data_IF_465352714995
#
_entry.id   IF_465352714995
#
_cell.length_a   1.000
_cell.length_b   1.000
_cell.length_c   1.000
_cell.angle_alpha   90.00
_cell.angle_beta   90.00
_cell.angle_gamma   90.00
#
_symmetry.space_group_name_H-M   'P 1'
#
loop_
_entity.id
_entity.type
_entity.pdbx_description
1 polymer ?
#
# COMPACT_ATOMS: atom_id res chain seq x y z
N UNK A 1 -20.15 -2.19 9.58
CA UNK A 1 -19.21 -1.02 9.58
C UNK A 1 -19.13 -0.18 8.61
N UNK A 2 -19.22 0.59 8.38
CA UNK A 2 -19.83 1.54 7.21
C UNK A 2 -18.79 2.68 7.49
N UNK A 3 -17.93 2.46 6.61
CA UNK A 3 -16.54 3.47 6.86
C UNK A 3 -17.28 4.68 6.05
N UNK A 4 -16.99 5.86 7.23
CA UNK A 4 -17.57 7.04 6.37
C UNK A 4 -16.83 7.67 5.37
N UNK A 5 -17.54 8.05 4.17
CA UNK A 5 -16.69 8.24 2.75
C UNK A 5 -16.11 9.40 3.03
N UNK A 6 -15.79 10.47 4.49
CA UNK A 6 -14.90 11.44 4.67
C UNK A 6 -13.87 11.06 5.16
N UNK A 7 -13.76 9.62 5.83
CA UNK A 7 -12.31 9.14 6.66
C UNK A 7 -11.83 8.17 5.04
N UNK A 8 -10.93 8.81 4.96
CA UNK A 8 -9.77 7.79 3.62
C UNK A 8 -9.52 6.16 4.28
N UNK A 9 -10.16 5.33 3.77
CA UNK A 9 -9.95 3.82 4.04
C UNK A 9 -8.78 3.56 4.05
N UNK A 10 -7.70 4.13 3.97
CA UNK A 10 -6.14 3.92 4.81
C UNK A 10 -6.05 4.14 5.84
N UNK A 11 -7.18 5.02 6.67
CA UNK A 11 -7.13 5.04 8.63
C UNK A 11 -5.87 5.99 8.36
N UNK A 12 -5.32 7.25 7.34
CA UNK A 12 -4.59 8.14 7.41
C UNK A 12 -5.31 9.32 7.34
N UNK A 13 -5.00 10.36 8.84
CA UNK A 13 -5.43 11.38 8.70
C UNK A 13 -5.64 12.55 7.58
N UNK A 14 -6.92 13.14 7.12
CA UNK A 14 -6.74 14.11 5.90
C UNK A 14 -5.64 14.65 5.55
N UNK A 15 -5.30 14.85 4.09
CA UNK A 15 -3.95 15.55 3.79
C UNK A 15 -3.57 16.84 4.77
N UNK A 16 -3.19 16.87 4.91
CA UNK A 16 -2.30 18.58 5.81
C UNK A 16 -1.29 18.29 4.75
N UNK A 17 -1.54 19.82 4.10
CA UNK A 17 -1.09 20.24 2.77
C UNK A 17 0.42 20.88 2.97
N UNK A 18 0.85 20.77 4.16
CA UNK A 18 2.17 20.49 5.11
C UNK A 18 2.99 19.11 5.53
N UNK A 19 2.43 18.11 4.95
CA UNK A 19 2.97 17.09 5.39
C UNK A 19 2.83 15.93 3.71
N UNK A 20 4.69 15.44 3.99
CA UNK A 20 4.59 14.66 2.83
C UNK A 20 3.53 13.93 2.20
N UNK A 21 2.39 14.00 2.85
CA UNK A 21 1.08 12.81 2.47
C UNK A 21 0.19 13.64 2.01
N UNK A 22 0.37 15.43 1.91
CA UNK A 22 -0.57 16.10 1.30
C UNK A 22 -0.06 16.55 -0.19
N UNK A 23 1.48 16.33 -0.05
CA UNK A 23 2.06 16.64 -1.71
C UNK A 23 1.49 16.30 -2.94
N UNK A 24 0.74 17.16 -3.78
CA UNK A 24 0.70 16.34 -4.89
C UNK A 24 1.36 15.59 -5.92
N UNK A 25 1.44 14.05 -6.26
CA UNK A 25 2.23 13.86 -7.23
C UNK A 25 3.74 12.65 -6.30
N UNK A 26 3.46 13.02 -4.95
CA UNK A 26 3.80 11.77 -4.18
C UNK A 26 3.74 10.50 -4.20
N UNK A 27 4.17 9.59 -3.32
CA UNK A 27 3.84 7.90 -3.97
C UNK A 27 2.50 7.68 -2.83
N UNK A 28 2.60 8.47 -1.62
CA UNK A 28 1.43 8.61 -0.73
C UNK A 28 -0.03 9.17 -1.48
N UNK A 29 0.42 9.88 -1.72
CA UNK A 29 -0.78 10.68 -2.79
C UNK A 29 -1.36 9.54 -3.74
N UNK A 30 -0.48 9.05 -4.40
CA UNK A 30 -0.79 8.00 -5.66
C UNK A 30 -1.47 6.77 -4.95
N UNK A 31 -0.77 5.95 -4.00
CA UNK A 31 -1.15 4.69 -3.32
C UNK A 31 -2.57 4.88 -2.16
N UNK A 32 -2.92 6.37 -2.52
CA UNK A 32 -4.48 6.78 -1.75
C UNK A 32 -5.29 6.96 -2.84
N UNK A 33 -5.03 7.23 -4.24
CA UNK A 33 -6.26 7.21 -5.05
C UNK A 33 -6.53 5.87 -5.30
N UNK A 34 -5.33 5.06 -5.50
CA UNK A 34 -5.62 3.85 -5.75
C UNK A 34 -6.33 3.05 -5.22
N UNK A 35 -6.33 3.19 -3.37
CA UNK A 35 -6.93 2.56 -2.37
C UNK A 35 -8.55 3.09 -2.11
N UNK A 36 -8.47 4.56 -3.47
CA UNK A 36 -10.14 5.04 -3.36
C UNK A 36 -10.64 4.04 -3.94
N UNK A 37 -9.91 3.52 -5.29
CA UNK A 37 -10.66 2.87 -6.24
C UNK A 37 -10.50 1.31 -6.07
N UNK A 38 -9.83 0.65 -5.11
CA UNK A 38 -9.85 -0.43 -4.85
C UNK A 38 -9.64 -0.65 -2.97
N UNK A 39 -11.22 0.10 -2.55
CA UNK A 39 -10.92 -0.09 -0.84
C UNK A 39 -11.17 -1.64 -0.51
N UNK A 40 -11.40 -2.47 -0.65
CA UNK A 40 -11.24 -3.51 -0.35
C UNK A 40 -10.27 -4.54 -0.66
N UNK A 41 -9.63 -3.90 -1.29
CA UNK A 41 -7.55 -4.69 -1.66
C UNK A 41 -7.16 -3.99 -0.62
N UNK A 42 -5.94 -5.37 -0.25
CA UNK A 42 -4.68 -4.81 -0.09
C UNK A 42 -3.62 -3.87 -0.93
N UNK A 43 -3.24 -2.79 -1.22
CA UNK A 43 -2.52 -2.39 -2.05
C UNK A 43 -0.57 -2.38 -1.49
N UNK A 44 -0.26 -3.02 -2.33
CA UNK A 44 0.94 -3.49 -2.63
C UNK A 44 1.50 -2.85 -3.65
N UNK A 45 2.69 -1.49 -3.48
CA UNK A 45 3.01 -0.96 -4.81
C UNK A 45 4.39 -1.04 -4.85
N UNK A 46 4.79 -1.42 -5.80
CA UNK A 46 6.58 -1.73 -5.86
C UNK A 46 7.25 -0.31 -6.00
N UNK A 47 7.90 -0.43 -5.68
CA UNK A 47 8.82 0.88 -5.12
C UNK A 47 10.22 -0.01 -5.41
N UNK A 48 11.04 0.25 -6.95
CA UNK A 48 12.41 -0.39 -7.03
C UNK A 48 12.45 -2.12 -6.80
N UNK A 49 12.52 -2.38 -6.16
CA UNK A 49 13.26 -3.58 -5.66
C UNK A 49 12.47 -4.11 -4.43
N UNK A 50 11.80 -3.70 -4.32
CA UNK A 50 10.26 -3.84 -2.80
C UNK A 50 8.80 -3.31 -3.33
N UNK A 51 8.12 -4.70 -2.21
CA UNK A 51 6.88 -3.82 -2.53
C UNK A 51 6.40 -3.66 -1.50
N UNK A 52 5.95 -2.37 -1.17
CA UNK A 52 5.46 -1.67 -0.05
C UNK A 52 3.99 -1.51 -0.21
N UNK A 53 3.64 -1.29 1.19
CA UNK A 53 2.11 -0.88 1.98
C UNK A 53 2.06 0.03 3.22
N UNK A 54 1.20 0.64 2.72
CA UNK A 54 1.03 1.82 3.85
C UNK A 54 -0.25 1.89 4.69
N UNK A 55 -0.58 2.66 5.71
CA UNK A 55 -1.00 2.86 6.66
C UNK A 55 -2.04 1.59 7.44
N UNK A 56 -3.09 1.56 6.99
CA UNK A 56 -3.92 0.25 7.26
C UNK A 56 -3.58 -0.94 6.61
N UNK A 57 -3.03 -0.98 5.48
CA UNK A 57 -2.41 -2.50 4.64
C UNK A 57 -1.44 -2.83 4.90
N UNK A 58 -0.11 -2.15 5.46
CA UNK A 58 0.97 -2.23 6.18
C UNK A 58 0.85 -3.43 7.42
N UNK A 59 -0.35 -2.31 8.50
CA UNK A 59 -0.93 -3.86 9.82
C UNK A 59 -1.61 -4.87 9.25
N UNK A 60 -1.87 -4.86 8.07
CA UNK A 60 -2.25 -6.33 7.82
C UNK A 60 -1.29 -7.07 7.12
N UNK A 61 -0.50 -6.53 6.53
CA UNK A 61 0.48 -7.39 6.25
C UNK A 61 1.76 -7.69 7.70
N UNK A 62 1.67 -6.84 8.52
CA UNK A 62 2.50 -7.67 9.89
C UNK A 62 1.58 -8.31 10.39
N UNK A 63 0.26 -8.63 10.63
CA UNK A 63 -0.48 -9.39 11.48
C UNK A 63 -0.88 -10.45 10.20
N UNK A 64 -0.98 -10.51 9.47
CA UNK A 64 -0.95 -11.87 8.53
C UNK A 64 0.33 -12.46 8.05
N UNK A 65 1.09 -11.55 7.36
CA UNK A 65 2.72 -11.87 6.96
C UNK A 65 3.70 -12.14 7.71
N UNK A 66 3.66 -11.71 9.22
CA UNK A 66 4.19 -11.50 10.21
C UNK A 66 5.91 -10.73 9.47
N UNK A 67 5.42 -9.73 8.61
CA UNK A 67 6.64 -8.74 8.32
C UNK A 67 6.80 -7.78 8.87
N UNK A 68 8.06 -7.35 9.11
CA UNK A 68 8.29 -5.88 9.71
C UNK A 68 7.70 -4.66 9.73
N UNK A 69 7.66 -3.59 10.71
CA UNK A 69 7.26 -2.55 10.44
C UNK A 69 8.27 -1.91 9.89
N UNK A 70 8.82 -0.86 8.91
CA UNK A 70 9.73 -0.12 8.57
C UNK A 70 9.68 1.61 8.12
N UNK A 71 10.41 2.13 9.20
CA UNK A 71 10.76 3.24 8.99
C UNK A 71 9.84 4.41 9.89
N UNK A 72 9.78 3.60 11.76
CA UNK A 72 8.90 4.27 11.89
C UNK A 72 7.92 4.74 11.85
N UNK A 73 7.13 4.35 11.08
CA UNK A 73 5.56 5.21 10.53
C UNK A 73 4.90 3.54 9.81
N UNK A 74 3.57 3.51 9.92
CA UNK A 74 2.74 2.56 9.43
C UNK A 74 2.95 2.01 8.06
N UNK A 75 4.25 1.38 7.66
CA UNK A 75 4.91 1.29 6.55
C UNK A 75 5.49 -0.43 6.80
N UNK A 76 4.76 -1.41 5.86
CA UNK A 76 5.61 -2.44 5.51
C UNK A 76 5.59 -3.20 4.20
N UNK A 77 6.72 -4.19 4.20
CA UNK A 77 6.83 -4.41 2.78
C UNK A 77 7.70 -5.54 2.65
N UNK A 78 7.81 -6.18 1.94
CA UNK A 78 8.73 -7.45 1.33
C UNK A 78 9.70 -7.20 0.13
N UNK A 79 10.81 -7.51 -0.34
CA UNK A 79 11.55 -8.02 -1.40
C UNK A 79 11.03 -8.51 -2.01
N UNK A 80 11.06 -8.00 -3.70
CA UNK A 80 10.27 -8.20 -5.16
C UNK A 80 10.29 -10.18 -4.88
N UNK A 81 11.54 -10.52 -4.77
CA UNK A 81 11.58 -12.10 -4.67
C UNK A 81 10.73 -12.73 -3.85
N UNK A 82 10.07 -12.41 -2.72
CA UNK A 82 9.07 -12.65 -1.77
C UNK A 82 7.76 -12.22 -1.36
N UNK A 83 7.52 -11.41 -2.56
CA UNK A 83 6.31 -11.21 -3.49
C UNK A 83 5.37 -12.34 -2.54
N UNK A 84 5.23 -13.62 -3.73
CA UNK A 84 4.69 -14.82 -3.97
C UNK A 84 4.22 -15.35 -2.56
N UNK A 85 4.97 -15.41 -1.52
CA UNK A 85 5.12 -15.80 -0.53
C UNK A 85 4.09 -14.91 0.04
N UNK A 86 4.01 -13.32 0.13
CA UNK A 86 3.36 -12.65 0.72
C UNK A 86 1.81 -12.69 0.17
N UNK A 87 1.61 -12.52 -1.02
CA UNK A 87 0.69 -13.24 -1.91
C UNK A 87 -0.35 -14.28 -1.00
N UNK A 88 0.60 -15.30 -1.04
CA UNK A 88 -0.09 -16.35 -0.41
C UNK A 88 -0.53 -16.17 0.80
N UNK A 89 0.10 -15.65 1.37
CA UNK A 89 -0.01 -15.41 3.15
C UNK A 89 -1.56 -14.21 3.27
N UNK A 90 -1.34 -12.92 2.12
CA UNK A 90 -2.38 -12.25 2.44
C UNK A 90 -4.14 -13.27 1.73
N UNK A 91 -4.01 -13.70 0.60
CA UNK A 91 -4.86 -14.59 0.07
C UNK A 91 -5.51 -16.23 0.77
N UNK A 92 -4.59 -16.45 1.58
CA UNK A 92 -5.06 -17.39 2.34
C UNK A 92 -5.63 -17.15 3.90
N UNK A 93 -5.39 -15.81 3.88
CA UNK A 93 -6.14 -15.17 5.04
C UNK A 93 -7.57 -14.31 4.18
N UNK A 94 -7.88 -15.13 2.74
CA UNK A 94 -9.29 -14.09 2.29
C UNK A 94 -9.46 -13.21 2.12
N UNK A 95 -7.87 -12.04 2.08
CA UNK A 95 -7.62 -10.52 1.90
C UNK A 95 -7.81 -10.82 0.41
N UNK A 96 -8.23 -9.73 -0.43
CA UNK A 96 -7.94 -9.28 -1.46
C UNK A 96 -6.82 -8.62 -1.73
N UNK A 97 -6.17 -8.65 -3.36
CA UNK A 97 -4.70 -7.91 -3.07
C UNK A 97 -4.70 -7.30 -4.54
N UNK A 98 -4.50 -6.12 -4.67
CA UNK A 98 -4.14 -5.42 -5.91
C UNK A 98 -2.68 -4.42 -5.74
N UNK A 99 -1.62 -6.07 -6.88
CA UNK A 99 -0.16 -5.55 -7.22
C UNK A 99 -0.40 -4.09 -7.52
N UNK A 100 0.67 -3.36 -7.52
CA UNK A 100 0.55 -2.30 -8.45
C UNK A 100 2.22 -1.98 -9.01
N UNK A 101 2.31 -2.23 -9.90
CA UNK A 101 3.67 -2.31 -10.80
C UNK A 101 4.36 -0.85 -10.92
N UNK A 102 5.65 -0.64 -10.91
CA UNK A 102 6.20 0.56 -11.66
C UNK A 102 5.82 0.24 -13.16
N UNK A 103 5.14 1.55 -13.58
CA UNK A 103 5.51 1.23 -15.13
C UNK A 103 6.72 2.04 -15.72
N UNK A 104 7.43 0.77 -16.27
CA UNK A 104 8.23 1.03 -17.33
C UNK A 104 8.34 1.89 -18.18
N UNK A 105 8.73 4.01 -17.58
CA UNK A 105 8.81 4.58 -19.34
C UNK A 105 9.11 3.54 -20.67
N UNK A 106 8.16 3.16 -21.54
CA UNK A 106 9.42 2.33 -22.50
C UNK A 106 9.25 3.83 -23.48
N UNK A 107 10.44 4.85 -23.22
CA UNK A 107 11.27 5.14 -24.11
C UNK A 107 12.26 4.50 -24.09
N UNK A 108 12.49 3.63 -25.15
CA UNK A 108 13.55 3.15 -25.84
C UNK A 108 13.17 3.02 -27.15
N UNK A 109 12.95 3.85 -27.99
CA UNK A 109 12.96 3.74 -29.05
C UNK A 109 14.60 2.69 -29.86
#
# INVERSE_FOLDING_TARGET
FQLDSRVCPMGYAPPNPNSDAGKKGSLVAFVRDQKRSYSDCVILTRVGDFYEAFGLDAILLVEFCGLNPMGGKARAGCPVKNVQQTLDCLTTAGLRVAVIEEAADTDAA
#
